data_IF_407907089309
#
_entry.id   IF_407907089309
#
_cell.length_a   1.000
_cell.length_b   1.000
_cell.length_c   1.000
_cell.angle_alpha   90.00
_cell.angle_beta   90.00
_cell.angle_gamma   90.00
#
_symmetry.space_group_name_H-M   'P 1'
#
loop_
_entity.id
_entity.type
_entity.pdbx_description
1 polymer ?
#
# COMPACT_ATOMS: atom_id res chain seq x y z
N UNK A 1 -10.78 -12.68 -19.01
CA UNK A 1 -10.76 -11.60 -18.05
C UNK A 1 -10.10 -10.67 -18.65
N UNK A 2 -10.92 -9.23 -19.35
CA UNK A 2 -10.10 -8.20 -19.85
C UNK A 2 -9.68 -7.20 -18.91
N UNK A 3 -9.27 -6.49 -19.22
CA UNK A 3 -8.80 -4.86 -18.27
C UNK A 3 -9.94 -4.14 -18.50
N UNK A 4 -10.42 -4.26 -19.38
CA UNK A 4 -11.92 -3.38 -19.59
C UNK A 4 -12.78 -4.02 -19.23
N UNK A 5 -13.40 -5.05 -19.24
CA UNK A 5 -14.11 -5.56 -18.68
C UNK A 5 -14.25 -5.48 -16.98
N UNK A 6 -13.06 -5.73 -15.99
CA UNK A 6 -12.69 -5.12 -14.81
C UNK A 6 -12.98 -3.81 -14.64
N UNK A 7 -12.68 -3.18 -15.75
CA UNK A 7 -12.56 -1.77 -15.06
C UNK A 7 -14.06 -1.14 -15.34
N UNK A 8 -14.95 -1.66 -16.04
CA UNK A 8 -16.09 -0.96 -16.33
C UNK A 8 -16.90 -1.98 -14.95
N UNK A 9 -16.47 -3.35 -14.54
CA UNK A 9 -17.10 -3.41 -13.81
C UNK A 9 -16.99 -2.84 -11.79
N UNK A 10 -15.58 -2.16 -11.53
CA UNK A 10 -15.78 -1.27 -10.77
C UNK A 10 -15.90 -0.03 -10.81
N UNK A 11 -16.16 0.90 -11.68
CA UNK A 11 -16.95 1.39 -12.20
C UNK A 11 -18.11 1.99 -11.65
N UNK A 12 -18.76 0.50 -12.51
CA UNK A 12 -20.07 0.67 -12.42
C UNK A 12 -21.34 0.67 -10.97
N UNK A 13 -19.84 -0.20 -10.37
CA UNK A 13 -20.45 -0.54 -8.91
C UNK A 13 -19.56 0.94 -7.87
N UNK A 14 -18.58 1.77 -8.78
CA UNK A 14 -18.19 2.21 -7.28
C UNK A 14 -17.82 3.85 -8.56
N UNK A 15 -18.54 4.42 -8.89
CA UNK A 15 -18.49 5.68 -10.41
C UNK A 15 -17.86 6.85 -9.84
N UNK A 16 -17.54 7.18 -8.12
CA UNK A 16 -17.31 8.35 -7.92
C UNK A 16 -15.75 7.97 -7.42
N UNK A 17 -15.56 6.34 -7.51
CA UNK A 17 -14.42 6.02 -6.30
C UNK A 17 -13.36 6.07 -7.45
N UNK A 18 -12.83 5.80 -8.53
CA UNK A 18 -12.33 5.67 -9.58
C UNK A 18 -11.87 7.09 -10.09
N UNK A 19 -10.57 7.68 -9.75
CA UNK A 19 -9.62 8.41 -9.56
C UNK A 19 -8.81 8.70 -10.78
N UNK A 20 -8.35 7.43 -11.26
CA UNK A 20 -7.53 7.53 -12.89
C UNK A 20 -7.55 6.17 -13.06
N UNK A 21 -7.49 5.47 -14.51
CA UNK A 21 -6.94 4.26 -14.48
C UNK A 21 -5.63 4.31 -15.80
N UNK A 22 -4.51 2.91 -15.55
CA UNK A 22 -4.05 3.17 -16.66
C UNK A 22 -3.45 1.93 -16.76
N UNK A 23 -2.29 1.36 -17.86
CA UNK A 23 -1.95 0.42 -18.18
C UNK A 23 -0.49 -0.14 -18.40
N UNK A 24 0.75 0.15 -17.29
CA UNK A 24 1.87 -0.13 -17.27
C UNK A 24 2.09 -1.52 -18.01
N UNK A 25 2.72 -1.58 -18.64
CA UNK A 25 3.25 -2.93 -18.99
C UNK A 25 2.22 -4.00 -19.30
N UNK A 26 0.92 -3.60 -19.80
CA UNK A 26 -0.54 -4.43 -19.84
C UNK A 26 -0.50 -4.99 -18.39
N UNK A 27 -0.67 -4.09 -17.80
CA UNK A 27 -1.08 -4.51 -16.14
C UNK A 27 -2.22 -3.35 -15.44
N UNK A 28 -3.42 -3.94 -15.37
CA UNK A 28 -4.18 -2.93 -15.08
C UNK A 28 -4.20 -2.09 -14.02
N UNK A 29 -3.77 -1.02 -13.25
CA UNK A 29 -3.79 -0.18 -12.39
C UNK A 29 -4.68 1.06 -12.33
N UNK A 30 -5.18 0.68 -10.98
CA UNK A 30 -6.46 1.94 -10.95
C UNK A 30 -6.25 2.83 -9.82
N UNK A 31 -6.36 3.90 -9.63
CA UNK A 31 -6.48 5.11 -8.89
C UNK A 31 -7.54 5.04 -8.65
N UNK A 32 -7.78 4.88 -6.78
CA UNK A 32 -9.33 4.75 -6.16
C UNK A 32 -9.52 5.73 -5.03
N UNK A 33 -10.45 6.24 -4.52
CA UNK A 33 -10.45 7.13 -3.24
C UNK A 33 -10.01 6.44 -2.04
N UNK A 34 -9.21 6.77 -1.05
CA UNK A 34 -9.04 5.66 -0.13
C UNK A 34 -10.17 5.22 0.62
N UNK A 35 -11.44 6.13 1.14
CA UNK A 35 -11.88 5.72 1.67
C UNK A 35 -13.05 4.45 1.19
N UNK A 36 -12.90 4.08 -0.14
CA UNK A 36 -13.76 2.85 -0.52
C UNK A 36 -12.67 1.70 -0.68
N UNK A 37 -11.66 2.07 -0.38
CA UNK A 37 -10.60 0.69 -1.03
C UNK A 37 -11.11 -0.74 -0.12
N UNK A 38 -11.66 -0.79 1.01
CA UNK A 38 -12.04 -1.58 1.60
C UNK A 38 -13.53 -2.80 0.96
N UNK A 39 -14.23 -1.63 0.73
CA UNK A 39 -15.46 -1.85 0.14
C UNK A 39 -14.93 -2.67 -1.64
N UNK A 40 -13.96 -1.85 -1.99
CA UNK A 40 -13.63 -2.01 -3.31
C UNK A 40 -12.97 -3.41 -3.71
N UNK A 41 -12.27 -3.68 -2.68
CA UNK A 41 -11.40 -5.36 -2.48
C UNK A 41 -12.62 -6.12 -1.75
N UNK A 42 -13.30 -5.96 -0.67
CA UNK A 42 -14.02 -6.72 -0.67
C UNK A 42 -15.28 -7.19 -1.89
N UNK A 43 -15.71 -6.60 -3.03
CA UNK A 43 -16.50 -6.64 -3.82
C UNK A 43 -15.35 -7.44 -4.58
N UNK A 44 -14.56 -7.12 -5.31
CA UNK A 44 -13.37 -7.92 -6.59
C UNK A 44 -12.98 -9.48 -5.59
N UNK A 45 -13.22 -9.61 -4.31
CA UNK A 45 -13.32 -10.80 -3.85
C UNK A 45 -14.35 -11.78 -4.03
N UNK A 46 -15.37 -11.34 -3.49
CA UNK A 46 -16.85 -11.67 -3.38
C UNK A 46 -17.59 -12.21 -4.23
N UNK A 47 -17.27 -11.06 -5.54
CA UNK A 47 -17.76 -10.62 -6.62
C UNK A 47 -17.51 -11.84 -7.75
N UNK A 48 -18.00 -12.42 -8.70
CA UNK A 48 -17.70 -13.05 -10.20
C UNK A 48 -16.13 -12.80 -10.35
N UNK A 49 -15.99 -11.57 -9.97
CA UNK A 49 -14.24 -11.16 -10.17
C UNK A 49 -13.30 -11.92 -9.85
N UNK A 50 -13.88 -12.34 -8.61
CA UNK A 50 -13.05 -13.75 -8.03
C UNK A 50 -11.42 -13.50 -7.31
N UNK A 51 -11.66 -12.23 -7.40
CA UNK A 51 -9.80 -11.48 -6.24
C UNK A 51 -9.26 -12.49 -5.52
N UNK A 52 -8.93 -13.76 -5.06
CA UNK A 52 -8.94 -14.52 -4.31
C UNK A 52 -7.42 -14.49 -3.35
N UNK A 53 -6.23 -13.88 -4.26
CA UNK A 53 -5.20 -13.54 -3.22
C UNK A 53 -5.16 -12.32 -3.60
N UNK A 54 -4.20 -11.57 -2.42
CA UNK A 54 -3.58 -10.46 -2.04
C UNK A 54 -1.92 -11.21 -1.93
N UNK A 55 -1.77 -10.00 -3.29
CA UNK A 55 0.01 -10.35 -3.08
C UNK A 55 1.02 -9.29 -2.89
N UNK A 56 0.39 -8.62 -2.46
CA UNK A 56 1.58 -7.57 -1.79
C UNK A 56 0.37 -6.19 -1.27
N UNK A 57 1.18 -5.56 -0.15
CA UNK A 57 0.42 -4.23 0.24
C UNK A 57 1.85 -3.28 0.19
N UNK A 58 2.08 -2.10 -0.16
CA UNK A 58 3.06 -1.26 -0.30
C UNK A 58 2.84 -0.37 0.03
N UNK A 59 3.75 0.27 0.70
CA UNK A 59 3.67 1.86 0.96
C UNK A 59 4.28 2.67 -0.09
N UNK A 60 4.03 3.95 -0.59
CA UNK A 60 4.80 4.87 -1.77
C UNK A 60 5.03 6.33 -0.90
N UNK A 61 6.00 6.61 -1.22
CA UNK A 61 6.12 8.12 -0.83
C UNK A 61 6.67 8.98 -1.86
N UNK A 62 5.89 10.19 -2.62
CA UNK A 62 5.95 11.19 -3.26
C UNK A 62 5.55 12.99 -2.67
N UNK A 63 7.06 13.08 -1.87
CA UNK A 63 7.24 14.47 -1.23
C UNK A 63 6.71 15.81 -2.17
N UNK A 64 6.87 15.87 -3.55
CA UNK A 64 6.47 16.79 -4.44
C UNK A 64 4.95 16.93 -4.49
N UNK A 65 4.00 16.31 -4.40
CA UNK A 65 2.78 16.30 -4.37
C UNK A 65 1.52 15.73 -3.47
N UNK A 66 1.92 17.30 -2.31
CA UNK A 66 0.74 17.76 -1.55
C UNK A 66 -0.35 16.97 -0.79
N UNK A 67 -1.16 16.71 -1.89
CA UNK A 67 -2.31 16.24 -1.98
C UNK A 67 -2.44 14.28 -2.05
N UNK A 68 -1.05 13.65 -2.32
CA UNK A 68 -0.66 12.85 -2.83
C UNK A 68 0.59 12.37 -2.12
N UNK A 69 0.84 13.00 -0.98
CA UNK A 69 2.44 12.47 -0.64
C UNK A 69 2.55 11.03 -0.38
N UNK A 70 1.42 10.62 0.50
CA UNK A 70 1.93 9.07 0.86
C UNK A 70 0.81 7.99 0.01
N UNK A 71 0.99 7.23 -0.24
CA UNK A 71 0.26 6.31 -0.59
C UNK A 71 0.18 4.33 -0.93
N UNK A 72 -0.62 4.16 -1.16
CA UNK A 72 -0.52 2.40 -0.63
C UNK A 72 -1.20 1.74 -1.96
N UNK A 73 -0.68 0.68 -2.50
CA UNK A 73 -0.53 -0.19 -3.22
C UNK A 73 -0.94 -1.17 -2.87
N UNK A 74 -2.25 -1.54 -3.32
CA UNK A 74 -2.43 -3.18 -2.82
C UNK A 74 -2.42 -3.98 -4.49
N UNK A 75 -2.07 -5.20 -4.64
CA UNK A 75 -1.52 -6.41 -6.11
C UNK A 75 -2.11 -7.51 -5.40
N UNK A 76 -3.63 -7.55 -6.53
CA UNK A 76 -4.56 -8.79 -5.86
C UNK A 76 -4.55 -9.08 -7.39
N UNK A 77 -4.36 -10.77 -6.67
CA UNK A 77 -4.57 -11.69 -8.29
C UNK A 77 -6.12 -12.38 -8.10
N UNK A 78 -6.43 -12.56 -9.21
CA UNK A 78 -7.30 -13.94 -9.43
C UNK A 78 -6.46 -15.23 -9.96
N UNK A 79 -5.89 -15.33 -9.07
CA UNK A 79 -5.44 -16.87 -9.79
C UNK A 79 -6.18 -18.55 -10.62
N UNK A 80 -7.24 -18.06 -10.78
CA UNK A 80 -8.33 -18.85 -11.40
C UNK A 80 -8.33 -17.96 -12.98
N UNK A 81 -8.86 -17.04 -12.93
CA UNK A 81 -7.93 -16.38 -14.17
C UNK A 81 -6.77 -15.90 -14.24
N UNK A 82 -6.22 -16.03 -13.86
CA UNK A 82 -4.85 -15.67 -13.81
C UNK A 82 -4.49 -14.01 -14.03
N UNK A 83 -5.57 -13.26 -13.19
CA UNK A 83 -5.67 -11.63 -13.88
C UNK A 83 -4.82 -11.23 -12.62
N UNK A 84 -4.13 -10.29 -12.81
CA UNK A 84 -3.53 -9.17 -12.07
C UNK A 84 -4.14 -8.05 -12.41
N UNK A 85 -4.51 -7.24 -10.84
CA UNK A 85 -4.88 -5.89 -10.93
C UNK A 85 -4.08 -5.25 -10.08
N UNK A 86 -3.59 -3.60 -10.02
CA UNK A 86 -3.33 -3.10 -9.13
C UNK A 86 -3.94 -2.30 -8.29
N UNK A 87 -4.27 -1.67 -7.49
CA UNK A 87 -5.15 -0.85 -7.10
C UNK A 87 -4.27 0.27 -6.39
N UNK A 88 -4.19 1.39 -6.25
CA UNK A 88 -3.24 2.74 -5.67
C UNK A 88 -4.60 3.73 -4.84
N UNK A 89 -3.68 3.99 -3.80
CA UNK A 89 -4.59 5.25 -3.11
C UNK A 89 -3.65 6.04 -2.84
N UNK A 90 -4.14 7.41 -2.42
CA UNK A 90 -3.12 8.51 -2.04
C UNK A 90 -4.01 9.25 -1.28
N UNK A 91 -3.44 9.94 -0.35
CA UNK A 91 -3.60 10.84 0.95
C UNK A 91 -2.72 11.51 0.86
N UNK A 92 -3.20 12.95 2.22
CA UNK A 92 -1.91 13.95 2.27
C UNK A 92 -1.75 13.32 3.50
N UNK A 93 -0.34 13.48 4.02
CA UNK A 93 0.08 13.80 5.12
C UNK A 93 -0.25 14.07 6.34
N UNK A 94 -1.15 14.93 6.53
CA UNK A 94 -2.24 14.82 7.85
C UNK A 94 -3.36 13.84 8.05
N UNK A 95 -3.24 13.29 6.91
CA UNK A 95 -4.34 12.35 7.44
C UNK A 95 -3.74 10.50 6.83
N UNK A 96 -3.15 9.94 7.58
CA UNK A 96 -2.16 8.65 7.00
C UNK A 96 -2.92 7.83 7.59
N UNK A 97 -4.16 7.33 7.58
CA UNK A 97 -5.18 6.48 7.99
C UNK A 97 -5.41 5.83 6.73
N UNK A 98 -6.18 4.19 6.54
CA UNK A 98 -6.63 3.59 6.27
C UNK A 98 -7.27 2.35 6.47
N UNK A 99 -8.27 1.88 6.33
CA UNK A 99 -9.04 0.53 6.44
C UNK A 99 -8.48 -0.24 6.15
N UNK A 100 -8.39 -1.22 7.69
CA UNK A 100 -7.49 -2.59 7.51
C UNK A 100 -7.89 -4.16 6.58
N UNK A 101 -7.21 -4.73 6.09
CA UNK A 101 -7.89 -5.46 5.43
C UNK A 101 -7.59 -7.08 5.48
N UNK A 102 -7.41 -7.13 6.53
CA UNK A 102 -6.93 -8.29 7.83
C UNK A 102 -8.13 -9.02 8.18
N UNK A 103 -9.56 -8.52 7.82
CA UNK A 103 -10.56 -9.07 8.01
C UNK A 103 -10.68 -10.10 6.55
N UNK A 104 -10.53 -9.16 5.28
CA UNK A 104 -10.56 -10.06 3.91
C UNK A 104 -9.60 -11.23 3.83
N UNK A 105 -8.28 -10.70 4.14
CA UNK A 105 -7.35 -11.69 3.77
C UNK A 105 -6.44 -11.50 5.24
N UNK A 106 -6.31 -13.00 5.86
CA UNK A 106 -5.60 -13.30 6.76
C UNK A 106 -4.20 -12.65 6.89
N UNK A 107 -3.47 -12.76 5.47
CA UNK A 107 -2.16 -12.14 5.06
C UNK A 107 -1.88 -10.90 5.22
N UNK A 108 -2.75 -10.05 5.09
CA UNK A 108 -2.78 -8.63 4.91
C UNK A 108 -2.44 -7.66 6.34
N UNK A 109 -2.00 -8.90 7.91
CA UNK A 109 -1.61 -8.44 8.72
C UNK A 109 -0.08 -8.67 9.02
N UNK A 110 0.65 -9.46 8.56
CA UNK A 110 1.41 -9.05 8.09
C UNK A 110 2.45 -7.38 7.40
N UNK A 111 1.70 -7.21 6.30
CA UNK A 111 2.53 -6.47 5.29
C UNK A 111 1.17 -4.76 5.33
N UNK A 112 0.78 -5.25 6.21
CA UNK A 112 0.04 -3.59 7.12
C UNK A 112 0.98 -3.33 8.13
N UNK A 113 2.10 -4.29 9.19
CA UNK A 113 2.42 -3.88 9.65
C UNK A 113 3.61 -3.04 9.09
N UNK A 114 3.97 -3.66 8.42
CA UNK A 114 5.36 -3.60 7.45
C UNK A 114 5.44 -2.33 6.87
N UNK A 115 4.15 -2.03 6.48
CA UNK A 115 3.59 -0.62 5.46
C UNK A 115 3.85 0.67 6.96
N UNK A 116 2.94 -0.16 8.19
CA UNK A 116 3.10 1.24 9.15
C UNK A 116 4.43 1.27 9.88
N UNK A 117 5.15 0.40 9.88
CA UNK A 117 6.36 0.50 10.35
C UNK A 117 7.33 1.18 9.15
N UNK A 118 7.53 1.12 8.16
CA UNK A 118 8.20 1.88 6.73
C UNK A 118 8.11 2.98 6.81
N UNK A 119 6.55 3.30 7.10
CA UNK A 119 5.85 4.58 6.40
C UNK A 119 4.74 5.34 7.08
N UNK A 120 4.43 5.12 8.41
CA UNK A 120 3.85 5.46 9.12
C UNK A 120 1.97 5.28 9.07
N UNK A 121 1.63 4.56 8.02
CA UNK A 121 0.30 4.35 7.77
C UNK A 121 0.10 3.46 8.52
N UNK A 122 -1.19 4.02 9.48
CA UNK A 122 -1.99 3.65 9.79
C UNK A 122 -3.30 3.26 9.68
N UNK A 123 -2.88 1.59 9.50
CA UNK A 123 -4.74 0.82 9.51
C UNK A 123 -5.84 0.53 10.61
N UNK A 124 -6.77 0.89 10.25
CA UNK A 124 -8.03 1.04 11.12
C UNK A 124 -8.39 -0.42 11.35
N UNK A 125 -8.52 -1.09 12.32
CA UNK A 125 -9.38 -2.13 12.89
C UNK A 125 -8.30 -3.35 11.78
N UNK A 126 -7.14 -3.06 12.45
CA UNK A 126 -6.05 -3.76 12.24
C UNK A 126 -6.08 -4.53 14.04
N UNK A 127 -5.47 -6.13 14.05
CA UNK A 127 -6.17 -6.53 15.23
C UNK A 127 -4.81 -6.31 16.10
N UNK A 128 -3.22 -6.04 15.55
CA UNK A 128 -2.04 -6.03 16.11
C UNK A 128 -1.20 -4.69 15.07
N UNK A 129 -1.43 -4.06 15.49
CA UNK A 129 -0.57 -2.81 14.81
C UNK A 129 0.86 -2.55 15.38
N UNK A 130 1.82 -2.73 15.27
CA UNK A 130 3.22 -2.50 15.66
C UNK A 130 3.98 -2.92 14.73
N UNK A 131 5.37 -2.32 15.14
CA UNK A 131 6.48 -2.44 14.38
C UNK A 131 6.59 -3.95 14.05
N UNK A 132 7.50 -4.33 13.10
CA UNK A 132 7.92 -5.35 13.10
C UNK A 132 9.47 -5.76 12.12
N UNK A 133 9.26 -4.92 11.73
CA UNK A 133 10.88 -5.11 10.97
C UNK A 133 12.07 -3.94 11.65
N UNK A 134 11.63 -2.90 12.12
CA UNK A 134 12.72 -1.78 12.66
C UNK A 134 12.55 -2.02 14.53
N UNK A 135 13.19 -1.71 15.08
CA UNK A 135 13.28 -1.52 16.59
C UNK A 135 12.29 -0.58 16.96
N UNK A 136 11.50 -1.13 18.48
CA UNK A 136 10.30 0.00 18.32
C UNK A 136 10.61 1.17 18.89
N UNK A 137 11.99 1.85 19.17
CA UNK A 137 12.10 3.01 20.00
C UNK A 137 12.64 3.97 18.76
N UNK A 138 12.77 3.74 17.37
CA UNK A 138 13.57 4.16 15.75
C UNK A 138 13.34 5.53 16.23
N UNK A 139 11.85 5.87 16.52
CA UNK A 139 11.11 6.93 16.54
C UNK A 139 10.79 7.86 14.86
N UNK A 140 11.19 7.33 13.38
CA UNK A 140 10.85 7.68 12.70
C UNK A 140 10.63 6.44 11.55
N UNK A 141 10.31 7.08 10.26
CA UNK A 141 10.03 5.88 9.23
C UNK A 141 10.59 5.88 7.85
N UNK A 142 11.92 4.80 8.36
CA UNK A 142 13.26 5.11 7.35
C UNK A 142 12.76 5.02 5.93
N UNK A 143 11.44 4.77 5.10
CA UNK A 143 11.27 4.97 4.09
C UNK A 143 10.82 6.30 3.35
N UNK A 144 10.63 7.08 3.83
CA UNK A 144 10.43 8.17 3.79
C UNK A 144 11.46 9.12 3.12
N UNK A 145 11.35 9.97 2.51
CA UNK A 145 12.24 10.29 1.15
C UNK A 145 12.84 11.53 2.00
N UNK A 146 12.56 11.84 3.21
CA UNK A 146 13.44 13.00 4.07
C UNK A 146 14.43 12.37 4.81
N UNK A 147 14.60 11.11 5.05
CA UNK A 147 15.81 10.68 5.53
C UNK A 147 16.56 10.52 4.80
N UNK A 148 17.74 10.27 5.72
CA UNK A 148 19.29 10.21 4.78
C UNK A 148 19.38 8.63 4.95
N UNK A 149 19.93 7.90 4.19
CA UNK A 149 20.50 6.74 3.40
C UNK A 149 21.66 6.32 5.36
N UNK A 150 22.04 7.19 4.81
CA UNK A 150 22.88 6.92 6.54
C UNK A 150 23.03 7.93 7.51
N UNK A 151 22.76 7.23 8.81
CA UNK A 151 22.39 7.46 10.28
C UNK A 151 23.34 8.14 10.64
N UNK A 152 23.77 9.75 10.68
CA UNK A 152 24.08 10.73 10.73
C UNK A 152 25.24 10.77 12.29
N UNK A 153 24.48 9.73 13.24
CA UNK A 153 24.67 9.47 14.62
C UNK A 153 25.85 8.28 14.95
N UNK A 154 25.44 7.05 13.69
CA UNK A 154 26.24 6.27 14.14
C UNK A 154 27.78 6.31 13.48
N UNK A 155 28.34 5.54 14.18
CA UNK A 155 29.79 5.86 14.69
C UNK A 155 30.89 4.75 14.43
N UNK A 156 30.36 3.37 14.48
CA UNK A 156 30.44 2.61 13.61
C UNK A 156 31.46 2.17 12.46
N UNK A 157 31.05 3.86 12.13
CA UNK A 157 31.92 3.83 10.67
C UNK A 157 32.90 5.01 10.19
N UNK A 158 33.18 5.24 11.55
CA UNK A 158 34.44 6.11 11.88
C UNK A 158 35.88 5.57 11.47
N UNK A 159 35.86 5.77 10.08
CA UNK A 159 37.68 5.37 8.99
C UNK A 159 38.82 5.41 10.48
N UNK A 160 38.22 6.56 11.15
CA UNK A 160 39.71 6.26 12.24
C UNK A 160 39.91 4.95 13.12
N UNK A 161 38.53 4.29 13.00
CA UNK A 161 38.69 2.85 13.61
C UNK A 161 38.76 1.78 13.10
N UNK A 162 39.38 2.02 11.43
CA UNK A 162 39.47 1.01 10.40
C UNK A 162 41.26 1.29 10.07
N UNK A 163 41.70 2.15 10.92
CA UNK A 163 43.82 2.03 10.41
C UNK A 163 43.75 2.41 9.19
N UNK A 164 43.18 3.66 8.49
CA UNK A 164 43.21 4.13 7.02
C UNK A 164 43.75 5.55 7.48
#
# INVERSE_FOLDING_TARGET
>A
MTNEFVLEAITREFPESVISSSEPYAMLTIEVKKEDIKKIIHYLRDSSLGFNFLTDICGIHYPEFPDKEIGVVYHLHNMMANFRLRLKIFMSRENIEVDSLVELFAGANWMERETYDFYGIKFKGHPDLRPILNMEDLGYHPMLKEYRLEDGTRTDKDDNMFGR
#
